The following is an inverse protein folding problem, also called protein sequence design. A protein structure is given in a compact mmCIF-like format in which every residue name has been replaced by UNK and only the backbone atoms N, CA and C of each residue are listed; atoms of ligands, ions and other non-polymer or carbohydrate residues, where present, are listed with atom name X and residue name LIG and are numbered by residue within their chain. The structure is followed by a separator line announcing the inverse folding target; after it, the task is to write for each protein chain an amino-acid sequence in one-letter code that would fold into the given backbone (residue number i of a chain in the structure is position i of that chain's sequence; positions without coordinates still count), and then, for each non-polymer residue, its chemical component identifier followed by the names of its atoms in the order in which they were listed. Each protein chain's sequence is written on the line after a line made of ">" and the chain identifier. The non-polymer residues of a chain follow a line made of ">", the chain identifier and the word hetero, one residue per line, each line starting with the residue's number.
data_IF_095142798342
#
_entry.id   IF_095142798342
#
_cell.length_a   1.000
_cell.length_b   1.000
_cell.length_c   1.000
_cell.angle_alpha   90.00
_cell.angle_beta   90.00
_cell.angle_gamma   90.00
#
_symmetry.space_group_name_H-M   'P 1'
#
loop_
_entity.id
_entity.type
_entity.pdbx_description
1 polymer ?
#
# COMPACT_ATOMS: atom_id res chain seq x y z
N UNK A 1 -3.13 8.37 -17.78
CA UNK A 1 -1.46 8.06 -16.93
C UNK A 1 -1.55 9.10 -16.33
N UNK A 2 -1.30 8.97 -15.16
CA UNK A 2 -0.61 9.81 -14.37
C UNK A 2 0.53 9.87 -13.70
N UNK A 3 1.52 11.25 -13.94
CA UNK A 3 2.91 10.47 -13.12
C UNK A 3 2.96 11.71 -12.50
N UNK A 4 4.16 11.28 -11.50
CA UNK A 4 4.83 12.28 -10.20
C UNK A 4 3.25 13.21 -9.92
N UNK A 5 2.62 12.37 -9.13
CA UNK A 5 1.15 12.69 -8.93
C UNK A 5 1.44 12.96 -7.05
N UNK A 6 1.08 14.21 -6.62
CA UNK A 6 1.03 14.18 -5.08
C UNK A 6 -0.47 14.42 -4.64
N UNK A 7 -0.82 13.47 -3.90
CA UNK A 7 -2.00 13.43 -3.12
C UNK A 7 -2.27 13.44 -1.53
N UNK A 8 -2.99 14.58 -1.02
CA UNK A 8 -2.88 15.31 0.23
C UNK A 8 -4.40 15.24 0.37
N UNK A 9 -5.10 14.62 0.54
CA UNK A 9 -6.84 14.55 0.42
C UNK A 9 -7.89 13.03 0.12
N UNK A 10 -8.59 13.03 0.73
CA UNK A 10 -9.17 11.60 0.43
C UNK A 10 -9.66 10.57 1.27
N UNK A 11 -8.87 10.11 2.57
CA UNK A 11 -8.56 9.78 3.57
C UNK A 11 -9.29 9.98 4.70
N UNK A 12 -10.16 11.27 4.41
CA UNK A 12 -11.29 11.88 5.72
C UNK A 12 -11.69 11.11 6.50
N UNK A 13 -11.65 10.01 6.46
CA UNK A 13 -12.99 8.91 6.83
C UNK A 13 -12.15 7.82 8.03
N UNK A 14 -10.75 8.13 7.44
CA UNK A 14 -10.03 6.70 8.20
C UNK A 14 -9.30 5.87 7.51
N UNK A 15 -8.53 4.92 8.05
CA UNK A 15 -7.46 4.45 7.24
C UNK A 15 -7.91 3.29 6.42
N UNK A 16 -9.42 2.84 6.45
CA UNK A 16 -10.31 1.94 5.93
C UNK A 16 -11.53 2.87 5.66
N UNK A 17 -12.01 3.81 5.45
CA UNK A 17 -13.25 4.25 5.74
C UNK A 17 -13.89 3.44 4.65
N UNK A 18 -14.76 3.05 4.85
CA UNK A 18 -15.82 2.50 3.89
C UNK A 18 -15.87 3.26 2.43
N UNK A 19 -15.42 3.44 1.51
CA UNK A 19 -15.70 3.35 -0.15
C UNK A 19 -16.08 4.39 -0.39
N UNK A 20 -15.76 5.51 -0.11
CA UNK A 20 -15.83 6.91 -0.48
C UNK A 20 -15.05 7.28 -1.70
N UNK A 21 -15.77 7.39 -2.55
CA UNK A 21 -14.80 7.63 -3.87
C UNK A 21 -13.51 9.30 -3.65
N UNK A 22 -13.28 9.34 -3.06
CA UNK A 22 -12.25 10.41 -2.08
C UNK A 22 -10.79 10.06 -2.80
N UNK A 23 -10.31 11.22 -3.60
CA UNK A 23 -8.87 10.97 -3.53
C UNK A 23 -8.54 10.86 -4.98
N UNK A 24 -7.42 9.68 -5.59
CA UNK A 24 -6.47 9.76 -6.42
C UNK A 24 -7.01 8.78 -6.76
N UNK A 25 -8.25 8.45 -7.91
CA UNK A 25 -8.67 7.11 -8.73
C UNK A 25 -7.58 6.93 -9.95
N UNK A 26 -7.29 5.45 -9.62
CA UNK A 26 -6.07 5.14 -10.84
C UNK A 26 -7.11 3.87 -11.60
N UNK A 27 -7.59 4.38 -12.86
CA UNK A 27 -8.26 3.71 -13.95
C UNK A 27 -7.33 2.58 -14.53
N UNK A 28 -5.60 3.68 -15.17
CA UNK A 28 -5.12 2.90 -15.78
C UNK A 28 -3.93 2.62 -15.07
N UNK A 29 -2.67 3.55 -15.71
CA UNK A 29 -1.33 3.85 -15.32
C UNK A 29 -0.93 5.09 -14.55
N UNK A 30 -0.98 4.63 -13.20
CA UNK A 30 0.04 5.97 -12.25
C UNK A 30 1.42 5.70 -11.80
N UNK A 31 2.39 6.31 -12.05
CA UNK A 31 3.76 6.05 -12.07
C UNK A 31 4.37 7.51 -10.88
N UNK A 32 4.75 7.27 -10.01
CA UNK A 32 5.46 7.99 -8.90
C UNK A 32 4.51 8.88 -8.25
N UNK A 33 3.79 7.85 -7.46
CA UNK A 33 2.74 9.11 -6.54
C UNK A 33 3.63 8.71 -5.49
N UNK A 34 2.93 9.99 -4.76
CA UNK A 34 3.22 10.61 -3.83
C UNK A 34 2.08 10.69 -2.70
N UNK A 35 1.99 9.69 -1.72
CA UNK A 35 0.55 10.21 -1.09
C UNK A 35 0.82 10.85 0.41
N UNK A 36 0.24 11.79 0.80
CA UNK A 36 0.80 12.26 2.42
C UNK A 36 -0.44 12.13 3.41
N UNK A 37 -0.09 12.81 4.52
CA UNK A 37 -0.86 12.32 5.30
C UNK A 37 -2.46 12.72 4.83
N UNK A 38 -3.69 12.59 5.40
CA UNK A 38 -4.71 12.84 4.86
C UNK A 38 -4.95 12.40 3.28
N UNK A 39 -3.81 12.03 2.17
CA UNK A 39 -3.76 11.17 1.01
C UNK A 39 -4.47 9.97 1.15
N UNK A 40 -5.36 9.94 -0.03
CA UNK A 40 -5.37 8.77 -0.35
C UNK A 40 -5.88 8.51 -2.17
N UNK A 41 -4.85 7.48 -2.45
CA UNK A 41 -4.83 6.51 -3.84
C UNK A 41 -5.87 5.43 -3.97
N UNK A 42 -6.94 5.26 -4.77
CA UNK A 42 -7.61 3.97 -5.32
C UNK A 42 -6.95 3.22 -6.25
N UNK A 43 -6.60 1.93 -6.42
CA UNK A 43 -5.78 1.69 -7.56
C UNK A 43 -7.71 0.74 -7.70
N UNK A 44 -7.75 0.82 -8.89
CA UNK A 44 -9.32 0.30 -9.46
C UNK A 44 -8.25 -0.80 -10.13
N UNK A 45 -9.35 -1.93 -10.20
CA UNK A 45 -9.39 -3.26 -10.44
C UNK A 45 -8.27 -3.39 -11.85
N UNK A 46 -8.65 -2.72 -12.94
CA UNK A 46 -7.92 -2.47 -14.21
C UNK A 46 -6.23 -1.62 -14.06
N UNK A 47 -6.72 -0.72 -12.45
CA UNK A 47 -5.57 0.45 -12.78
C UNK A 47 -4.25 -0.34 -12.13
N UNK A 48 -3.12 0.24 -12.74
CA UNK A 48 -1.87 0.04 -12.15
C UNK A 48 -1.15 1.21 -11.10
N UNK A 49 -0.92 0.97 -10.16
CA UNK A 49 0.39 2.31 -9.63
C UNK A 49 1.88 1.32 -8.97
N UNK A 50 2.57 2.29 -10.17
CA UNK A 50 3.77 1.66 -10.03
C UNK A 50 4.89 3.19 -9.30
N UNK A 51 5.74 2.56 -8.43
CA UNK A 51 6.39 3.27 -7.76
C UNK A 51 5.81 4.37 -6.79
N UNK A 52 4.75 4.06 -5.92
CA UNK A 52 4.40 4.71 -5.18
C UNK A 52 4.69 4.83 -3.85
N UNK A 53 4.44 6.11 -3.31
CA UNK A 53 5.57 6.06 -1.86
C UNK A 53 4.39 6.89 -1.06
N UNK A 54 3.91 6.24 0.18
CA UNK A 54 2.46 6.78 1.15
C UNK A 54 3.67 6.72 2.55
N UNK A 55 3.44 7.74 3.06
CA UNK A 55 3.48 8.53 3.86
C UNK A 55 2.50 8.41 5.35
N UNK A 56 3.11 8.54 6.30
CA UNK A 56 2.44 8.97 7.58
C UNK A 56 0.97 9.21 7.70
N UNK A 57 -0.08 8.44 7.82
CA UNK A 57 -1.16 9.09 7.74
C UNK A 57 -1.81 9.44 6.24
N UNK A 58 -1.23 8.83 5.27
CA UNK A 58 -1.60 8.23 4.00
C UNK A 58 -2.08 6.56 3.80
N UNK A 59 -2.64 6.58 2.80
CA UNK A 59 -3.68 5.75 2.20
C UNK A 59 -3.46 5.04 0.95
N UNK A 60 -3.03 3.68 0.63
CA UNK A 60 -3.59 3.03 -0.47
C UNK A 60 -4.07 2.04 -0.53
N UNK A 61 -5.10 2.31 -1.92
CA UNK A 61 -6.27 0.98 -1.37
C UNK A 61 -6.20 0.12 -3.01
N UNK A 62 -6.16 -1.04 -2.93
CA UNK A 62 -5.60 -1.74 -4.21
C UNK A 62 -6.72 -3.04 -4.35
N UNK A 63 -7.44 -2.53 -5.41
CA UNK A 63 -8.09 -3.74 -6.19
C UNK A 63 -7.77 -4.08 -7.58
N UNK A 64 -6.73 -3.52 -8.07
CA UNK A 64 -5.84 -3.75 -9.09
C UNK A 64 -4.44 -4.11 -8.84
N UNK A 65 -3.40 -3.51 -9.24
CA UNK A 65 -2.20 -3.66 -9.06
C UNK A 65 -1.44 -2.38 -8.62
N UNK A 66 -0.39 -3.12 -7.53
CA UNK A 66 0.13 -1.87 -7.23
C UNK A 66 1.50 -2.56 -7.27
N UNK A 67 2.70 -1.74 -7.49
CA UNK A 67 4.16 -2.45 -7.67
C UNK A 67 5.07 -1.35 -7.51
N UNK A 68 6.23 -1.80 -6.64
CA UNK A 68 7.17 -0.98 -6.17
C UNK A 68 6.37 0.11 -5.45
N UNK A 69 5.78 -0.14 -3.88
CA UNK A 69 5.46 0.30 -3.29
C UNK A 69 5.94 0.83 -1.83
N UNK A 70 6.39 1.99 -1.03
CA UNK A 70 7.19 1.73 -0.45
C UNK A 70 6.01 2.82 0.71
N UNK A 71 5.95 1.92 1.72
CA UNK A 71 5.29 2.59 3.19
C UNK A 71 6.15 2.82 4.45
N UNK A 72 6.21 4.72 4.45
CA UNK A 72 7.16 5.57 5.41
C UNK A 72 6.46 5.88 6.36
N UNK A 73 5.46 4.93 6.92
CA UNK A 73 4.26 5.19 7.89
C UNK A 73 2.89 5.09 7.85
N UNK A 74 3.01 4.88 6.17
CA UNK A 74 1.42 4.69 5.65
C UNK A 74 0.63 3.28 5.58
N UNK A 75 -0.05 3.63 5.20
CA UNK A 75 -1.10 2.30 5.43
C UNK A 75 -1.13 1.67 3.39
N UNK A 76 -1.06 0.39 3.28
CA UNK A 76 -1.50 -0.14 2.02
C UNK A 76 -2.78 -0.94 2.48
N UNK A 77 -3.59 -1.38 2.02
CA UNK A 77 -4.79 -1.91 1.95
C UNK A 77 -4.98 -3.26 0.36
N UNK A 78 -4.70 -4.08 0.39
CA UNK A 78 -4.76 -5.08 -0.66
C UNK A 78 -5.92 -5.85 -0.54
N UNK A 79 -6.85 -5.27 -1.17
CA UNK A 79 -8.09 -6.17 -1.24
C UNK A 79 -8.71 -7.17 -2.17
N UNK A 80 -9.88 -7.87 -1.97
CA UNK A 80 -9.81 -9.05 -3.14
C UNK A 80 -9.65 -8.63 -4.61
N UNK A 81 -9.18 -9.48 -5.15
CA UNK A 81 -8.36 -9.90 -6.94
C UNK A 81 -7.22 -8.39 -6.54
N UNK A 82 -6.60 -7.62 -5.67
CA UNK A 82 -6.17 -6.62 -5.87
C UNK A 82 -4.58 -7.65 -5.86
N UNK A 83 -3.80 -7.08 -6.00
CA UNK A 83 -2.06 -7.62 -5.86
C UNK A 83 -0.97 -6.42 -5.97
N UNK A 84 -0.46 -6.28 -4.51
CA UNK A 84 0.51 -5.79 -4.05
C UNK A 84 1.90 -6.74 -4.31
N UNK A 85 2.81 -6.26 -5.16
CA UNK A 85 4.20 -7.03 -5.70
C UNK A 85 5.42 -5.81 -4.87
N UNK A 86 6.15 -6.38 -4.99
CA UNK A 86 8.13 -5.47 -3.99
C UNK A 86 7.32 -4.28 -3.22
N UNK A 87 6.46 -4.75 -2.46
CA UNK A 87 6.44 -3.30 -0.91
C UNK A 87 7.29 -3.45 0.15
N UNK A 88 7.98 -2.65 0.13
CA UNK A 88 8.57 -2.31 1.02
C UNK A 88 8.00 -1.42 2.36
N UNK A 89 7.51 -2.12 3.08
CA UNK A 89 6.87 -1.63 4.34
C UNK A 89 8.28 -1.38 5.66
N UNK A 90 8.08 0.24 5.46
CA UNK A 90 9.44 0.80 6.68
C UNK A 90 9.00 0.80 8.20
N UNK A 91 9.74 1.47 9.28
CA UNK A 91 8.74 1.59 10.38
C UNK A 91 7.71 2.08 10.47
N UNK A 92 6.75 2.09 11.45
CA UNK A 92 5.52 1.91 11.64
C UNK A 92 4.44 2.10 9.80
N UNK A 93 4.91 1.07 9.22
CA UNK A 93 4.06 1.20 7.99
C UNK A 93 3.46 0.27 8.17
N UNK A 94 2.30 -0.26 7.42
CA UNK A 94 1.13 -1.26 7.93
C UNK A 94 0.93 -2.00 5.95
N UNK A 95 0.90 -3.06 6.00
CA UNK A 95 -0.05 -3.86 4.64
C UNK A 95 -0.62 -4.74 5.20
N UNK A 96 -1.75 -4.52 4.89
CA UNK A 96 -3.17 -5.49 5.13
C UNK A 96 -3.28 -5.40 4.00
N UNK A 97 -3.51 -7.22 3.99
CA UNK A 97 -4.24 -8.07 2.92
C UNK A 97 -4.92 -9.05 3.52
N UNK A 98 -6.59 -8.07 2.63
CA UNK A 98 -7.84 -9.02 3.02
C UNK A 98 -7.74 -10.37 2.30
N UNK A 99 -9.12 -10.94 2.76
CA UNK A 99 -9.67 -12.33 1.85
C UNK A 99 -9.60 -12.13 0.10
N UNK A 100 -8.51 -12.81 -0.07
CA UNK A 100 -8.87 -12.71 -2.02
C UNK A 100 -7.65 -11.73 -2.32
N UNK A 101 -7.05 -11.25 -1.63
CA UNK A 101 -5.47 -10.19 -1.97
C UNK A 101 -4.55 -11.02 -1.64
N UNK A 102 -3.70 -10.39 -2.62
CA UNK A 102 -2.22 -11.42 -3.22
C UNK A 102 -1.33 -9.94 -2.57
N UNK A 103 -0.50 -10.37 -1.38
CA UNK A 103 0.90 -10.05 -1.68
C UNK A 103 2.37 -10.74 -2.04
N UNK A 104 2.94 -10.60 -2.89
CA UNK A 104 4.25 -11.02 -3.61
C UNK A 104 5.72 -10.43 -3.09
N UNK A 105 6.80 -10.69 -2.73
CA UNK A 105 7.69 -10.22 -2.79
C UNK A 105 7.49 -8.88 -1.62
N UNK A 106 6.42 -9.01 -0.60
CA UNK A 106 7.06 -7.92 0.54
C UNK A 106 8.10 -8.38 1.75
N UNK A 107 8.52 -6.86 1.49
CA UNK A 107 9.86 -6.46 2.68
C UNK A 107 9.19 -5.91 3.83
N UNK A 108 9.74 -6.48 4.81
CA UNK A 108 9.43 -5.23 6.41
C UNK A 108 10.54 -5.22 7.12
N UNK A 109 10.52 -4.14 7.41
CA UNK A 109 11.92 -3.46 8.35
C UNK A 109 11.59 -3.13 10.03
N UNK A 110 12.38 -3.37 10.83
CA UNK A 110 11.99 -2.32 11.72
C UNK A 110 10.63 -3.26 12.98
N UNK A 111 10.03 -1.84 12.91
CA UNK A 111 8.53 -2.78 13.69
C UNK A 111 7.41 -2.37 13.10
N UNK A 112 8.10 -2.30 11.38
CA UNK A 112 6.67 -2.37 10.62
C UNK A 112 5.57 -3.52 10.66
N UNK A 113 4.50 -3.61 10.41
CA UNK A 113 3.51 -4.36 10.61
C UNK A 113 3.13 -4.87 8.92
N UNK A 114 3.06 -6.56 8.55
CA UNK A 114 2.33 -7.24 7.38
C UNK A 114 1.13 -7.76 8.15
N UNK A 115 0.26 -7.36 8.19
CA UNK A 115 -1.36 -7.99 8.31
C UNK A 115 -2.28 -9.27 7.07
N UNK A 116 -1.76 -10.26 7.14
CA UNK A 116 -1.99 -10.74 6.17
C UNK A 116 -3.49 -11.96 6.30
N UNK A 117 -4.45 -12.22 5.59
CA UNK A 117 -5.38 -12.94 6.26
C UNK A 117 -5.49 -14.22 4.87
N UNK A 118 -5.08 -13.88 3.87
CA UNK A 118 -4.59 -15.10 2.82
C UNK A 118 -3.29 -15.06 2.65
N UNK A 119 -2.33 -14.69 2.87
CA UNK A 119 -0.93 -14.88 1.80
C UNK A 119 -0.67 -16.29 2.33
N UNK A 120 -0.04 -17.16 1.52
CA UNK A 120 0.41 -18.01 1.03
C UNK A 120 1.79 -17.95 1.69
N UNK A 121 2.18 -18.66 2.76
CA UNK A 121 3.29 -19.32 3.22
C UNK A 121 4.86 -18.80 3.15
N UNK A 122 5.37 -17.82 1.82
CA UNK A 122 6.29 -18.32 1.31
C UNK A 122 6.69 -16.86 0.78
N UNK A 123 6.26 -15.80 1.31
CA UNK A 123 7.56 -14.19 0.73
C UNK A 123 7.58 -12.79 2.08
N UNK A 124 7.06 -13.33 3.17
CA UNK A 124 7.17 -11.85 3.89
C UNK A 124 8.70 -12.43 4.45
N UNK A 125 9.87 -11.64 4.02
CA UNK A 125 11.19 -11.91 3.90
C UNK A 125 11.11 -10.55 5.71
N UNK A 126 10.79 -10.94 7.08
CA UNK A 126 10.91 -10.53 8.12
C UNK A 126 12.21 -10.13 8.13
N UNK A 127 13.19 -8.73 7.72
CA UNK A 127 14.40 -8.49 8.36
C UNK A 127 14.08 -7.85 10.00
N UNK A 128 14.37 -8.19 10.62
CA UNK A 128 14.37 -8.16 11.85
C UNK A 128 15.82 -7.57 12.10
N UNK A 129 16.06 -5.96 12.26
CA UNK A 129 17.05 -5.67 12.58
C UNK A 129 18.07 -6.85 13.85
N UNK A 130 18.94 -7.38 13.89
CA UNK A 130 19.62 -8.15 14.58
C UNK A 130 20.04 -7.25 15.90
N UNK A 131 19.65 -7.88 17.23
CA UNK A 131 19.73 -7.23 18.44
C UNK A 131 21.43 -7.63 18.32
N UNK A 132 22.67 -7.21 18.54
CA UNK A 132 23.42 -7.39 18.88
C UNK A 132 23.77 -7.71 20.09
N UNK A 133 24.34 -9.33 20.05
CA UNK A 133 24.60 -9.50 21.45
C UNK A 133 25.75 -9.10 22.18
#
# INVERSE_FOLDING_TARGET
>A
MATDTVVNTGAEGGPDAENGDTGQFVRGNAVRTTINKNGRQIVAVEGTANTTVVYAGGDQTVHGHALDTTLNGGYQYVHNGGTASDTVVNSDGWQIVKEGGLADFTTVTGNAEQRCAACLPRLSRLITPGIPG
#
